data_IF_923165950937
#
_entry.id   IF_923165950937
#
_cell.length_a   1.000
_cell.length_b   1.000
_cell.length_c   1.000
_cell.angle_alpha   90.00
_cell.angle_beta   90.00
_cell.angle_gamma   90.00
#
_symmetry.space_group_name_H-M   'P 1'
#
loop_
_entity.id
_entity.type
_entity.pdbx_description
1 polymer ?
#
# COMPACT_ATOMS: atom_id res chain seq x y z
N UNK A 1 -5.67 -24.91 13.25
CA UNK A 1 -6.14 -24.98 12.32
C UNK A 1 -7.27 -24.05 12.42
N UNK A 2 -7.00 -22.28 11.65
CA UNK A 2 -7.88 -21.25 11.96
C UNK A 2 -8.88 -21.40 10.73
N UNK A 3 -10.15 -21.30 10.96
CA UNK A 3 -11.02 -21.22 9.80
C UNK A 3 -11.18 -19.76 9.18
N UNK A 4 -10.65 -19.66 8.21
CA UNK A 4 -10.37 -18.12 7.45
C UNK A 4 -11.87 -17.63 7.03
N UNK A 5 -12.36 -18.64 5.81
CA UNK A 5 -13.54 -18.48 4.67
C UNK A 5 -14.11 -19.70 4.75
N UNK A 6 -15.51 -19.29 5.00
CA UNK A 6 -16.83 -20.59 4.46
C UNK A 6 -17.77 -19.98 3.89
N UNK A 7 -17.77 -20.31 2.54
CA UNK A 7 -19.07 -20.26 1.64
C UNK A 7 -19.85 -21.43 2.13
N UNK A 8 -20.99 -21.80 1.35
CA UNK A 8 -21.35 -23.29 1.03
C UNK A 8 -20.40 -23.79 0.09
N UNK A 9 -19.69 -23.27 -1.60
CA UNK A 9 -18.70 -23.76 -2.37
C UNK A 9 -17.64 -24.08 -2.05
N UNK A 10 -16.71 -23.25 -1.16
CA UNK A 10 -14.87 -22.99 -0.87
C UNK A 10 -14.63 -22.48 0.77
N UNK A 11 -14.49 -23.39 1.09
CA UNK A 11 -13.73 -22.86 2.71
C UNK A 11 -12.21 -23.02 2.61
N UNK A 12 -11.68 -22.02 3.19
CA UNK A 12 -9.90 -21.71 3.42
C UNK A 12 -9.68 -21.65 4.67
N UNK A 13 -8.85 -22.58 5.22
CA UNK A 13 -8.74 -22.67 6.50
C UNK A 13 -6.33 -22.38 6.40
N UNK A 14 -5.97 -21.58 7.80
CA UNK A 14 -4.91 -21.80 7.69
C UNK A 14 -4.67 -22.04 8.99
N UNK A 15 -3.43 -22.95 8.44
CA UNK A 15 -2.23 -24.00 9.82
C UNK A 15 -1.08 -22.84 9.90
N UNK A 16 -1.47 -22.72 11.27
CA UNK A 16 -0.11 -21.37 11.87
C UNK A 16 0.96 -22.30 12.01
N UNK A 17 1.04 -23.45 12.36
CA UNK A 17 2.31 -24.26 12.96
C UNK A 17 3.23 -24.11 11.27
N UNK A 18 2.58 -24.46 10.42
CA UNK A 18 3.09 -24.74 8.57
C UNK A 18 2.92 -23.09 8.33
N UNK A 19 2.27 -21.94 8.39
CA UNK A 19 2.05 -21.08 7.69
C UNK A 19 1.55 -21.22 6.30
N UNK A 20 0.44 -22.25 6.38
CA UNK A 20 0.04 -22.78 5.17
C UNK A 20 -1.39 -22.28 4.86
N UNK A 21 -1.93 -21.94 3.88
CA UNK A 21 -3.80 -22.05 3.43
C UNK A 21 -4.27 -23.37 2.95
N UNK A 22 -5.34 -23.74 3.06
CA UNK A 22 -5.99 -25.17 2.76
C UNK A 22 -7.06 -24.96 1.88
N UNK A 23 -7.70 -24.92 0.61
CA UNK A 23 -8.54 -24.85 0.55
C UNK A 23 -9.43 -26.35 0.36
N UNK A 24 -10.56 -26.06 0.57
CA UNK A 24 -11.46 -27.11 0.18
C UNK A 24 -13.02 -26.93 -0.45
N UNK A 25 -13.34 -27.83 -1.08
CA UNK A 25 -14.88 -27.68 -1.35
C UNK A 25 -15.01 -27.53 -2.95
N UNK A 26 -16.32 -27.09 -3.25
CA UNK A 26 -16.05 -27.16 -5.26
C UNK A 26 -15.70 -26.27 -5.74
N UNK A 27 -15.23 -25.31 -5.27
CA UNK A 27 -14.10 -23.97 -6.25
C UNK A 27 -13.31 -23.69 -5.31
N UNK A 28 -12.70 -25.12 -4.55
CA UNK A 28 -11.22 -25.22 -4.65
C UNK A 28 -9.89 -24.82 -5.52
N UNK A 29 -10.24 -25.38 -6.51
CA UNK A 29 -9.37 -25.17 -7.98
C UNK A 29 -9.04 -23.96 -8.10
N UNK A 30 -10.50 -23.09 -8.33
CA UNK A 30 -10.02 -21.88 -8.94
C UNK A 30 -9.43 -21.05 -8.22
N UNK A 31 -9.33 -21.14 -6.67
CA UNK A 31 -8.65 -20.21 -5.37
C UNK A 31 -7.34 -20.84 -5.81
N UNK A 32 -6.92 -22.18 -5.82
CA UNK A 32 -5.65 -22.85 -5.84
C UNK A 32 -4.67 -22.32 -6.48
N UNK A 33 -4.45 -21.63 -7.62
CA UNK A 33 -2.61 -20.58 -8.11
C UNK A 33 -2.68 -20.01 -7.36
N UNK A 34 -3.52 -19.09 -6.90
CA UNK A 34 -3.53 -17.74 -5.70
C UNK A 34 -2.67 -18.44 -4.69
N UNK A 35 -3.57 -19.33 -3.73
CA UNK A 35 -3.54 -20.12 -2.69
C UNK A 35 -2.03 -20.42 -2.98
N UNK A 36 -1.45 -21.39 -4.18
CA UNK A 36 -0.25 -21.50 -4.10
C UNK A 36 0.95 -20.49 -3.95
N UNK A 37 0.94 -19.34 -4.51
CA UNK A 37 1.62 -18.13 -4.76
C UNK A 37 1.78 -17.95 -3.24
N UNK A 38 0.76 -17.28 -2.47
CA UNK A 38 0.69 -17.31 -1.19
C UNK A 38 1.35 -18.38 0.20
N UNK A 39 1.08 -19.78 -0.22
CA UNK A 39 2.00 -20.26 0.20
C UNK A 39 3.25 -20.63 0.15
N UNK A 40 3.50 -20.32 -1.01
CA UNK A 40 5.50 -20.81 -1.34
C UNK A 40 5.62 -19.14 -0.36
N UNK A 41 5.24 -18.11 -0.53
CA UNK A 41 5.67 -16.91 -0.21
C UNK A 41 6.12 -16.84 1.71
N UNK A 42 4.60 -17.34 2.07
CA UNK A 42 4.79 -18.21 3.87
C UNK A 42 5.98 -18.75 4.15
N UNK A 43 6.38 -19.73 3.26
CA UNK A 43 7.29 -20.63 3.46
C UNK A 43 8.78 -20.20 3.03
N UNK A 44 8.74 -19.08 1.95
CA UNK A 44 9.75 -19.34 1.55
C UNK A 44 11.00 -17.12 2.33
N UNK A 45 9.79 -16.55 2.89
CA UNK A 45 10.26 -15.39 3.35
C UNK A 45 9.73 -15.12 4.77
N UNK A 46 10.11 -14.15 4.87
CA UNK A 46 10.25 -13.98 6.72
C UNK A 46 8.91 -13.02 6.30
N UNK A 47 7.92 -12.60 7.82
CA UNK A 47 6.96 -11.91 7.61
C UNK A 47 7.64 -10.70 8.23
N UNK A 48 7.06 -9.53 7.83
CA UNK A 48 7.34 -8.55 8.74
C UNK A 48 6.70 -8.33 10.03
N UNK A 49 5.81 -8.69 10.11
CA UNK A 49 5.65 -9.08 12.16
C UNK A 49 4.90 -10.24 12.37
N UNK A 50 5.28 -10.65 13.64
CA UNK A 50 4.66 -11.70 14.33
C UNK A 50 4.38 -11.39 15.61
N UNK A 51 2.62 -11.24 15.92
CA UNK A 51 2.05 -11.27 17.20
C UNK A 51 1.83 -12.66 17.52
N UNK A 52 1.52 -12.38 19.04
CA UNK A 52 0.53 -13.76 19.82
C UNK A 52 -0.26 -14.24 18.84
N UNK A 53 -1.55 -13.57 18.54
CA UNK A 53 -2.77 -13.70 17.93
C UNK A 53 -2.50 -13.55 16.29
N UNK A 54 -1.96 -13.38 15.59
CA UNK A 54 -1.87 -12.64 14.26
C UNK A 54 -0.32 -12.91 13.78
N UNK A 55 -0.19 -12.75 12.27
CA UNK A 55 1.45 -12.27 11.72
C UNK A 55 0.57 -11.22 10.20
N UNK A 56 1.62 -10.61 10.40
CA UNK A 56 1.49 -9.18 9.04
C UNK A 56 3.07 -10.49 8.02
N UNK A 57 2.72 -11.06 6.83
CA UNK A 57 3.25 -11.35 6.08
C UNK A 57 4.02 -10.26 5.19
N UNK A 58 3.02 -9.22 4.85
CA UNK A 58 3.71 -7.82 4.52
C UNK A 58 2.71 -6.77 4.88
N UNK A 59 3.34 -5.59 4.88
CA UNK A 59 2.59 -4.45 5.69
C UNK A 59 1.51 -3.60 4.98
N UNK A 60 1.75 -4.10 2.79
CA UNK A 60 0.76 -4.33 2.24
C UNK A 60 -0.30 -5.16 2.28
N UNK A 61 -0.30 -5.78 3.25
CA UNK A 61 -1.53 -6.93 3.21
C UNK A 61 -2.08 -6.89 5.15
N UNK A 62 -3.54 -7.48 4.60
CA UNK A 62 -4.09 -7.64 6.43
C UNK A 62 -3.11 -8.77 6.99
N UNK A 63 -3.22 -8.90 8.23
CA UNK A 63 -3.12 -9.63 9.50
C UNK A 63 -3.64 -10.65 9.08
N UNK A 64 -2.87 -12.25 9.31
CA UNK A 64 -3.34 -13.76 9.31
C UNK A 64 -3.60 -13.87 10.47
N UNK A 65 -4.49 -14.63 11.23
CA UNK A 65 -5.91 -14.37 10.43
C UNK A 65 -6.79 -13.19 10.77
N UNK A 66 -7.48 -12.74 10.02
CA UNK A 66 -7.89 -11.62 10.03
C UNK A 66 -8.97 -11.69 9.60
N UNK A 67 -9.92 -10.49 9.52
CA UNK A 67 -11.38 -10.02 8.73
C UNK A 67 -11.03 -10.04 7.50
N UNK A 68 -10.40 -8.24 7.59
CA UNK A 68 -9.62 -8.25 6.57
C UNK A 68 -9.16 -9.24 5.01
N UNK A 69 -8.44 -9.85 6.28
CA UNK A 69 -7.66 -11.02 5.10
C UNK A 69 -8.42 -12.49 4.54
N UNK A 70 -9.60 -12.66 5.65
CA UNK A 70 -10.68 -13.13 4.59
C UNK A 70 -11.35 -12.67 3.73
N UNK A 71 -11.39 -11.05 3.80
CA UNK A 71 -11.70 -10.50 2.91
C UNK A 71 -11.40 -10.26 1.36
N UNK A 72 -9.77 -10.15 1.68
CA UNK A 72 -8.63 -10.82 0.37
C UNK A 72 -8.47 -11.76 0.03
N UNK A 73 -9.08 -13.36 0.32
CA UNK A 73 -9.06 -14.17 0.04
C UNK A 73 -10.64 -14.07 -0.94
N UNK A 74 -12.01 -14.00 -0.01
CA UNK A 74 -12.85 -13.54 -0.86
C UNK A 74 -12.54 -12.51 -2.44
N UNK A 75 -11.59 -11.76 -2.47
CA UNK A 75 -12.08 -11.19 -3.75
C UNK A 75 -10.44 -12.06 -4.96
N UNK A 76 -9.83 -12.57 -4.08
CA UNK A 76 -9.18 -13.64 -5.28
C UNK A 76 -10.29 -14.51 -5.82
N UNK A 77 -11.42 -15.54 -4.79
CA UNK A 77 -12.30 -15.85 -5.44
C UNK A 77 -13.20 -15.43 -6.14
N UNK A 78 -13.67 -14.13 -5.96
CA UNK A 78 -14.62 -13.43 -6.99
C UNK A 78 -13.63 -12.71 -8.43
N UNK A 79 -12.30 -12.67 -8.16
CA UNK A 79 -11.48 -12.30 -9.33
C UNK A 79 -11.41 -13.81 -10.36
N UNK A 80 -11.44 -15.08 -9.46
CA UNK A 80 -11.14 -16.40 -10.47
C UNK A 80 -12.61 -16.85 -10.88
N UNK A 81 -13.52 -15.96 -10.33
CA UNK A 81 -15.08 -15.89 -11.61
C UNK A 81 -15.32 -15.18 -12.53
N UNK A 82 -14.43 -14.11 -12.20
CA UNK A 82 -14.52 -12.99 -13.78
C UNK A 82 -15.47 -11.50 -12.67
N UNK A 83 -15.27 -11.79 -11.25
CA UNK A 83 -16.21 -10.62 -10.82
C UNK A 83 -15.19 -9.87 -9.76
N UNK A 84 -13.87 -9.00 -10.53
CA UNK A 84 -12.70 -8.79 -9.64
C UNK A 84 -13.68 -7.27 -8.84
N UNK A 85 -13.21 -7.00 -7.87
CA UNK A 85 -13.58 -5.83 -6.59
C UNK A 85 -11.78 -5.57 -6.44
N UNK A 86 -11.83 -4.33 -6.21
CA UNK A 86 -10.62 -3.37 -5.68
C UNK A 86 -10.53 -3.93 -4.41
N UNK A 87 -9.42 -4.43 -4.16
CA UNK A 87 -8.77 -5.04 -2.59
C UNK A 87 -8.50 -3.37 -1.68
N UNK A 88 -7.77 -2.65 -2.36
CA UNK A 88 -7.56 -1.50 -2.35
C UNK A 88 -7.70 -0.50 -2.94
N UNK A 89 -8.37 0.84 -1.77
CA UNK A 89 -8.96 1.51 -2.18
C UNK A 89 -8.19 2.52 -1.15
N UNK A 90 -7.60 3.58 -2.35
CA UNK A 90 -5.93 5.02 -1.85
C UNK A 90 -7.09 5.93 -1.59
N UNK A 91 -6.92 6.96 -0.73
CA UNK A 91 -7.97 8.29 -1.01
C UNK A 91 -7.01 9.22 -0.72
N UNK A 92 -7.02 10.35 -1.45
CA UNK A 92 -5.98 11.61 -1.24
C UNK A 92 -7.08 12.26 0.01
N UNK A 93 -6.62 12.47 1.40
CA UNK A 93 -7.53 12.75 2.46
C UNK A 93 -7.63 14.91 2.38
N UNK A 94 -6.33 15.64 1.85
CA UNK A 94 -6.31 16.89 1.40
C UNK A 94 -4.90 17.39 0.52
N UNK A 95 -4.82 18.02 0.21
CA UNK A 95 -3.70 19.17 -0.40
C UNK A 95 -2.89 19.83 0.66
N UNK A 96 -3.36 19.95 1.79
CA UNK A 96 -2.48 20.33 2.72
C UNK A 96 -1.36 19.49 2.93
N UNK A 97 -0.07 20.37 3.19
CA UNK A 97 1.25 19.64 3.14
C UNK A 97 2.43 20.35 3.69
N UNK A 98 3.42 20.23 4.44
CA UNK A 98 4.35 20.85 4.83
C UNK A 98 5.57 20.78 3.75
N UNK A 99 5.24 19.52 3.35
CA UNK A 99 5.89 19.20 2.12
C UNK A 99 5.87 20.15 0.72
N UNK A 100 7.34 20.15 -0.35
CA UNK A 100 6.77 21.20 -1.77
C UNK A 100 7.75 19.66 -2.44
N UNK A 101 7.18 18.43 -2.69
CA UNK A 101 8.10 17.70 -2.92
C UNK A 101 8.02 17.94 -4.83
N UNK A 102 9.02 17.67 -5.62
CA UNK A 102 9.26 17.92 -6.89
C UNK A 102 7.95 17.27 -7.52
N UNK A 103 7.82 16.04 -7.38
CA UNK A 103 6.74 15.19 -7.76
C UNK A 103 5.58 15.02 -7.87
N UNK A 104 5.33 15.83 -6.65
CA UNK A 104 3.67 16.08 -6.21
C UNK A 104 2.69 16.60 -6.90
N UNK A 105 1.79 15.86 -7.40
CA UNK A 105 0.55 15.35 -8.19
C UNK A 105 -0.79 16.44 -7.86
N UNK A 106 -1.11 16.86 -6.70
CA UNK A 106 -1.87 17.05 -5.78
C UNK A 106 -2.11 18.41 -5.19
N UNK A 107 -0.68 19.09 -5.34
CA UNK A 107 -0.66 20.34 -4.31
C UNK A 107 -1.48 21.54 -5.52
N UNK A 108 -1.87 21.11 -6.75
CA UNK A 108 -3.04 22.37 -7.31
C UNK A 108 -4.02 21.65 -8.13
N UNK A 109 -5.07 22.66 -7.88
CA UNK A 109 -6.54 22.22 -8.02
C UNK A 109 -7.32 22.52 -7.18
N UNK A 110 -8.51 22.65 -7.10
CA UNK A 110 -9.57 22.83 -6.04
C UNK A 110 -10.15 21.92 -5.39
N UNK A 111 -10.78 21.90 -4.34
CA UNK A 111 -12.31 21.27 -3.65
C UNK A 111 -11.28 20.53 -2.78
N UNK A 112 -11.61 19.99 -1.55
CA UNK A 112 -11.85 18.72 -0.68
C UNK A 112 -12.83 18.21 -0.68
N UNK A 113 -12.69 16.80 -0.40
CA UNK A 113 -14.15 16.07 0.35
C UNK A 113 -14.10 16.32 1.40
N UNK A 114 -15.17 16.71 1.80
CA UNK A 114 -15.77 16.77 3.59
C UNK A 114 -15.91 15.38 4.32
N UNK A 115 -16.26 15.53 5.49
CA UNK A 115 -16.00 14.34 6.10
C UNK A 115 -17.17 13.40 5.67
N UNK A 116 -18.59 14.02 5.36
CA UNK A 116 -19.48 13.08 4.64
C UNK A 116 -19.28 12.99 3.44
N UNK A 117 -18.29 13.11 2.82
CA UNK A 117 -18.58 12.29 1.55
C UNK A 117 -17.33 11.46 1.62
N UNK A 118 -15.97 11.69 2.44
CA UNK A 118 -15.38 10.65 3.08
C UNK A 118 -15.33 9.10 3.30
N UNK A 119 -16.80 9.41 4.62
CA UNK A 119 -17.20 8.70 5.23
C UNK A 119 -18.46 7.58 4.04
N UNK A 120 -18.90 8.33 3.04
CA UNK A 120 -19.56 7.50 2.29
C UNK A 120 -18.78 7.28 1.12
N UNK A 121 -17.59 7.14 0.70
CA UNK A 121 -16.48 6.78 -0.03
C UNK A 121 -16.38 5.48 0.56
N UNK A 122 -15.94 5.24 2.36
CA UNK A 122 -15.23 4.21 2.63
C UNK A 122 -16.20 3.59 2.71
N UNK A 123 -17.87 3.64 3.15
CA UNK A 123 -18.89 3.03 3.06
C UNK A 123 -18.95 1.72 1.64
N UNK A 124 -18.95 2.86 0.89
CA UNK A 124 -18.59 2.35 -0.53
C UNK A 124 -18.20 1.41 -1.16
N UNK A 125 -16.75 1.46 -0.34
CA UNK A 125 -15.31 0.96 -0.46
C UNK A 125 -15.25 -0.18 -0.13
N UNK A 126 -15.80 -0.59 1.09
CA UNK A 126 -16.00 -1.70 2.02
C UNK A 126 -17.05 -2.69 1.70
N UNK A 127 -18.53 -1.74 1.32
CA UNK A 127 -19.52 -2.47 0.36
C UNK A 127 -18.98 -3.26 -1.02
N UNK A 128 -18.08 -2.95 -1.68
CA UNK A 128 -17.48 -3.31 -2.54
C UNK A 128 -16.68 -4.62 -1.94
N UNK A 129 -16.08 -4.88 -1.28
CA UNK A 129 -15.24 -5.57 -0.58
C UNK A 129 -13.69 -5.06 -0.43
N UNK A 130 -13.42 -4.03 -0.69
CA UNK A 130 -12.14 -3.61 -0.59
C UNK A 130 -11.91 -4.04 1.02
N UNK A 131 -10.66 -4.35 1.16
CA UNK A 131 -10.03 -4.55 2.75
C UNK A 131 -8.56 -3.77 3.24
N UNK A 132 -8.26 -3.11 2.09
CA UNK A 132 -7.17 -2.18 2.37
C UNK A 132 -7.49 -0.36 2.04
N UNK A 133 -7.55 -0.06 3.34
CA UNK A 133 -8.10 1.69 3.12
C UNK A 133 -6.55 2.20 3.03
N UNK A 134 -6.34 3.33 2.12
CA UNK A 134 -4.90 3.61 2.51
C UNK A 134 -5.52 5.27 2.43
N UNK A 135 -4.98 6.14 3.25
CA UNK A 135 -5.18 7.70 3.50
C UNK A 135 -3.81 8.09 2.64
N UNK A 136 -3.47 9.13 1.59
CA UNK A 136 -2.57 9.74 1.05
C UNK A 136 -2.62 10.74 0.39
N UNK A 137 -1.69 11.42 0.25
CA UNK A 137 -1.17 12.84 -0.44
C UNK A 137 -1.68 13.80 0.48
N UNK A 138 -1.05 15.02 -0.11
CA UNK A 138 -0.89 16.00 1.01
C UNK A 138 -0.33 15.48 2.17
N UNK A 139 -0.22 15.64 3.65
CA UNK A 139 -0.10 15.52 4.65
C UNK A 139 -1.15 15.33 5.56
N UNK A 140 -1.54 14.15 5.49
CA UNK A 140 -3.20 13.25 6.67
C UNK A 140 -2.88 14.22 7.62
N UNK A 141 -1.75 13.94 8.43
CA UNK A 141 -1.92 14.73 9.63
C UNK A 141 -2.27 16.38 9.82
N UNK A 142 -2.14 16.71 8.92
CA UNK A 142 -2.62 18.23 8.39
C UNK A 142 -4.72 18.07 8.91
N UNK A 143 -5.25 17.05 8.24
CA UNK A 143 -6.43 17.46 7.93
C UNK A 143 -7.34 16.98 9.51
N UNK A 144 -8.23 17.51 10.03
CA UNK A 144 -9.07 17.82 11.64
C UNK A 144 -9.52 16.12 11.91
N UNK A 145 -9.76 16.06 10.90
CA UNK A 145 -10.98 14.94 11.54
C UNK A 145 -10.07 13.78 11.22
N UNK A 146 -8.98 13.25 10.81
CA UNK A 146 -8.27 12.30 10.11
C UNK A 146 -8.21 11.12 10.98
N UNK A 147 -8.60 11.22 12.18
CA UNK A 147 -8.43 10.39 13.36
C UNK A 147 -10.03 9.63 13.39
N UNK A 148 -11.09 10.48 13.38
CA UNK A 148 -12.32 10.24 13.62
C UNK A 148 -12.46 9.05 12.17
N UNK A 149 -11.42 9.69 10.68
CA UNK A 149 -12.18 8.98 9.41
C UNK A 149 -11.28 7.35 9.81
N UNK A 150 -10.01 7.25 10.33
CA UNK A 150 -9.56 5.99 10.88
C UNK A 150 -10.42 5.47 11.45
N UNK A 151 -10.98 5.59 12.67
CA UNK A 151 -12.12 5.49 13.66
C UNK A 151 -13.49 4.79 12.91
N UNK A 152 -13.76 5.22 11.57
CA UNK A 152 -14.90 5.07 11.17
C UNK A 152 -14.53 3.74 10.16
N UNK A 153 -13.52 3.47 10.36
CA UNK A 153 -13.41 2.15 9.58
C UNK A 153 -13.66 0.68 10.16
N UNK A 154 -14.72 0.18 10.00
CA UNK A 154 -14.70 -1.06 10.51
C UNK A 154 -13.19 -2.15 10.10
N UNK A 155 -12.52 -2.45 11.91
CA UNK A 155 -11.38 -3.28 11.72
C UNK A 155 -11.60 -4.71 11.25
N UNK A 156 -12.67 -5.03 11.14
CA UNK A 156 -13.18 -6.51 10.54
C UNK A 156 -13.56 -6.37 9.56
N UNK A 157 -13.23 -5.71 8.77
CA UNK A 157 -13.72 -4.97 7.02
C UNK A 157 -12.51 -5.02 6.50
N UNK A 158 -11.77 -3.42 6.31
CA UNK A 158 -10.33 -3.59 6.19
C UNK A 158 -9.24 -2.92 7.26
N UNK A 159 -8.13 -3.34 6.86
CA UNK A 159 -6.79 -2.32 7.66
C UNK A 159 -6.72 -1.02 6.88
N UNK A 160 -6.41 -0.02 7.70
CA UNK A 160 -6.18 1.36 7.64
C UNK A 160 -4.77 1.44 7.32
N UNK A 161 -3.95 2.21 5.66
CA UNK A 161 -2.65 2.46 6.08
C UNK A 161 -3.01 4.31 6.08
N UNK A 162 -1.59 4.96 6.44
CA UNK A 162 -1.52 6.02 6.31
C UNK A 162 -0.23 6.72 6.07
N UNK A 163 -0.22 7.53 5.05
CA UNK A 163 1.30 7.88 4.18
C UNK A 163 1.47 8.93 4.75
N UNK A 164 2.85 9.62 5.63
CA UNK A 164 2.81 10.84 5.61
C UNK A 164 4.60 11.38 5.37
N UNK A 165 4.86 12.24 4.92
CA UNK A 165 6.39 12.82 4.78
C UNK A 165 6.67 12.73 6.39
N UNK A 166 5.90 12.76 7.55
CA UNK A 166 6.37 12.56 9.26
C UNK A 166 6.85 14.15 9.79
N UNK A 167 6.82 15.49 8.68
CA UNK A 167 6.69 16.58 9.07
C UNK A 167 5.68 17.01 10.42
N UNK A 168 4.81 16.57 10.80
CA UNK A 168 3.51 16.98 11.42
C UNK A 168 3.16 16.22 13.01
N UNK A 169 3.94 14.96 12.67
CA UNK A 169 4.11 13.95 13.67
C UNK A 169 4.45 14.52 14.67
N UNK A 170 3.42 14.05 15.84
CA UNK A 170 4.21 13.99 17.71
C UNK A 170 3.87 12.98 18.07
N UNK A 171 4.45 13.22 19.18
CA UNK A 171 4.60 11.68 20.10
C UNK A 171 2.99 11.54 20.37
N UNK A 172 2.05 13.10 20.69
CA UNK A 172 0.76 13.18 20.63
C UNK A 172 -0.06 12.52 19.58
N UNK A 173 0.21 12.95 18.32
CA UNK A 173 -0.19 12.58 17.18
C UNK A 173 -0.27 10.83 16.98
N UNK A 174 1.05 10.19 17.61
CA UNK A 174 1.25 9.05 17.15
C UNK A 174 0.06 8.15 18.02
N UNK A 175 0.39 8.21 19.39
CA UNK A 175 -0.55 7.91 20.41
C UNK A 175 -2.09 8.10 19.63
N UNK A 176 -2.92 9.12 19.14
CA UNK A 176 -3.70 9.52 18.81
C UNK A 176 -3.75 8.50 17.26
N UNK A 177 -2.96 8.24 16.54
CA UNK A 177 -3.36 7.60 15.22
C UNK A 177 -3.57 5.97 16.14
N UNK A 178 -2.81 5.26 16.99
CA UNK A 178 -2.73 3.82 17.17
C UNK A 178 -3.64 4.00 18.00
N UNK A 179 -4.60 4.80 19.00
CA UNK A 179 -5.91 4.59 19.43
C UNK A 179 -7.19 4.85 18.70
N UNK A 180 -6.80 5.34 17.18
CA UNK A 180 -7.90 5.51 16.41
C UNK A 180 -7.83 3.60 15.96
N UNK A 181 -6.94 3.18 15.65
CA UNK A 181 -6.73 1.86 15.20
C UNK A 181 -6.25 1.71 13.89
N UNK A 182 -5.13 3.00 13.45
CA UNK A 182 -4.52 2.46 12.59
C UNK A 182 -3.51 1.79 12.71
N UNK A 183 -3.47 0.68 11.43
CA UNK A 183 -2.63 -0.84 11.27
C UNK A 183 -1.30 -0.10 10.73
N UNK A 184 -0.92 0.27 9.66
CA UNK A 184 0.27 1.22 9.60
C UNK A 184 0.64 2.14 8.89
N UNK A 185 1.62 2.96 9.22
CA UNK A 185 2.11 4.76 9.26
C UNK A 185 3.06 4.21 8.24
N UNK A 186 3.06 4.77 6.93
CA UNK A 186 3.88 5.12 5.94
C UNK A 186 4.60 6.12 6.02
N UNK A 187 6.09 5.79 6.00
CA UNK A 187 7.29 7.51 6.41
C UNK A 187 8.09 7.28 5.10
N UNK A 188 8.17 8.14 3.96
CA UNK A 188 8.99 8.34 3.17
C UNK A 188 10.62 9.02 3.48
N UNK A 189 11.09 7.35 3.14
CA UNK A 189 12.58 8.16 3.51
C UNK A 189 13.27 7.86 2.07
N UNK A 190 14.09 8.66 1.58
CA UNK A 190 14.71 8.77 0.01
C UNK A 190 15.99 8.35 0.07
N UNK A 191 16.75 9.34 0.94
CA UNK A 191 18.13 9.04 1.12
C UNK A 191 18.72 8.61 2.56
N UNK A 192 19.80 8.41 2.92
CA UNK A 192 20.20 8.68 4.10
C UNK A 192 21.27 9.68 4.25
N UNK A 193 21.48 10.59 3.08
CA UNK A 193 22.04 11.61 3.12
C UNK A 193 20.87 12.36 3.03
N UNK A 194 20.84 13.73 4.25
CA UNK A 194 19.71 14.49 4.93
C UNK A 194 19.54 15.43 3.59
N UNK A 195 20.84 16.06 2.87
CA UNK A 195 20.43 16.88 2.16
C UNK A 195 19.95 16.30 0.61
N UNK A 196 20.11 15.10 0.54
CA UNK A 196 19.66 14.56 -0.51
C UNK A 196 18.16 14.35 -0.60
N UNK A 197 17.82 14.07 1.04
CA UNK A 197 15.86 13.62 1.52
C UNK A 197 15.45 15.09 0.94
N UNK A 198 16.26 15.94 1.74
CA UNK A 198 15.69 17.47 1.50
C UNK A 198 15.64 18.10 0.65
N UNK A 199 16.03 17.83 -0.54
CA UNK A 199 15.91 17.67 -1.72
C UNK A 199 14.43 17.89 -2.63
N UNK A 200 14.53 16.35 -2.50
CA UNK A 200 13.34 15.34 -2.87
C UNK A 200 11.85 15.83 -1.89
N UNK A 201 12.18 16.22 -1.12
CA UNK A 201 10.78 17.04 0.42
C UNK A 201 10.79 18.58 -0.03
N UNK A 202 11.65 19.33 -0.93
CA UNK A 202 11.51 20.55 -0.72
C UNK A 202 11.87 21.34 0.33
N UNK A 203 12.31 20.61 1.82
CA UNK A 203 12.07 21.24 3.16
C UNK A 203 13.48 20.79 3.99
N UNK A 204 13.48 21.78 4.10
CA UNK A 204 15.41 22.02 5.05
C UNK A 204 15.29 21.08 6.23
N UNK A 205 15.56 20.13 6.83
CA UNK A 205 15.53 19.26 7.91
C UNK A 205 14.19 18.45 8.24
N UNK A 206 13.78 18.01 7.34
CA UNK A 206 12.65 17.18 6.96
C UNK A 206 13.14 15.38 7.26
N UNK A 207 14.83 15.13 6.71
CA UNK A 207 15.47 14.15 7.14
C UNK A 207 15.23 13.50 8.26
N UNK A 208 15.55 14.33 9.29
CA UNK A 208 15.77 14.65 10.81
C UNK A 208 14.20 13.88 11.46
N UNK A 209 13.50 15.42 10.77
CA UNK A 209 11.68 14.69 11.45
C UNK A 209 11.05 13.96 11.02
N UNK A 210 11.26 13.12 9.71
CA UNK A 210 10.52 11.93 9.06
C UNK A 210 11.76 10.72 10.14
N UNK A 211 12.68 10.45 10.45
CA UNK A 211 13.61 9.68 11.20
C UNK A 211 12.70 9.79 12.57
N UNK A 212 12.67 10.94 13.09
CA UNK A 212 12.24 11.34 14.67
C UNK A 212 10.47 10.63 14.46
N UNK A 213 9.86 11.26 13.52
CA UNK A 213 8.69 10.76 13.39
C UNK A 213 8.15 8.83 13.26
N UNK A 214 9.07 8.65 12.91
CA UNK A 214 9.91 6.89 12.64
C UNK A 214 9.44 6.54 13.94
N UNK A 215 10.48 7.03 14.98
CA UNK A 215 10.76 6.95 16.61
C UNK A 215 9.45 7.10 16.87
N UNK A 216 9.35 8.22 17.44
CA UNK A 216 7.83 8.26 17.95
C UNK A 216 6.58 7.98 17.42
N UNK A 217 6.42 6.87 16.48
CA UNK A 217 5.68 5.69 16.16
C UNK A 217 5.70 4.91 16.46
N UNK A 218 7.25 4.17 16.79
CA UNK A 218 7.64 2.96 16.64
C UNK A 218 7.19 2.89 18.54
N UNK A 219 7.39 3.93 19.08
CA UNK A 219 7.48 4.27 20.69
C UNK A 219 5.94 4.27 21.04
N UNK A 220 5.09 4.69 20.60
CA UNK A 220 3.69 4.69 20.47
C UNK A 220 2.66 3.18 20.04
N UNK A 221 3.84 2.51 19.83
CA UNK A 221 3.62 0.61 19.46
C UNK A 221 2.96 0.75 17.58
N UNK A 222 2.50 1.84 17.04
CA UNK A 222 2.28 1.64 15.82
C UNK A 222 3.43 0.50 14.98
N UNK A 223 3.03 -0.25 13.68
CA UNK A 223 3.49 -0.58 13.12
C UNK A 223 4.17 0.18 12.23
N UNK A 224 4.76 0.41 12.04
CA UNK A 224 5.84 1.55 10.47
C UNK A 224 6.43 1.11 9.29
N UNK A 225 6.27 1.33 8.70
CA UNK A 225 6.76 1.05 7.20
C UNK A 225 7.62 2.07 6.52
N UNK A 226 9.20 2.14 6.47
CA UNK A 226 9.77 3.19 5.39
C UNK A 226 9.39 3.08 3.96
N UNK A 227 9.65 4.33 3.31
CA UNK A 227 8.96 4.15 1.88
C UNK A 227 10.26 4.77 0.91
N UNK A 228 10.14 4.14 -0.02
CA UNK A 228 11.20 5.23 -1.21
C UNK A 228 11.35 5.19 -1.95
N UNK A 229 11.38 5.68 -3.10
CA UNK A 229 11.48 6.04 -4.72
C UNK A 229 12.42 5.68 -5.36
N UNK A 230 12.68 4.82 -6.32
CA UNK A 230 14.25 4.46 -7.10
C UNK A 230 14.33 4.79 -8.10
N UNK A 231 14.92 5.30 -9.07
CA UNK A 231 15.41 5.87 -10.08
C UNK A 231 16.31 4.83 -10.61
N UNK A 232 16.70 5.48 -11.80
CA UNK A 232 18.21 4.71 -12.87
C UNK A 232 19.25 5.01 -12.16
N UNK A 233 20.40 4.59 -11.65
CA UNK A 233 21.94 5.24 -10.86
C UNK A 233 21.47 5.01 -9.56
N UNK A 234 19.94 4.18 -8.79
CA UNK A 234 20.26 4.56 -7.11
C UNK A 234 19.85 3.66 -6.57
N UNK A 235 19.78 2.03 -7.51
CA UNK A 235 19.67 0.81 -6.98
C UNK A 235 20.47 0.20 -5.81
N UNK A 236 21.72 1.32 -5.63
CA UNK A 236 22.52 0.39 -4.66
C UNK A 236 22.26 1.17 -2.94
N UNK A 237 21.21 2.24 -3.78
CA UNK A 237 21.10 3.24 -2.34
C UNK A 237 20.21 2.23 -1.36
N UNK A 238 19.32 1.07 -1.85
CA UNK A 238 18.27 -0.01 -1.49
C UNK A 238 18.96 -0.68 -0.06
N UNK A 239 20.45 -0.54 0.12
CA UNK A 239 20.76 -1.60 0.96
C UNK A 239 21.45 -0.80 2.01
N UNK A 240 21.25 0.74 1.65
CA UNK A 240 22.26 1.63 2.69
C UNK A 240 20.63 2.14 3.74
N UNK A 241 19.04 2.02 3.16
CA UNK A 241 18.01 2.51 3.35
C UNK A 241 17.66 1.24 3.87
N UNK A 242 18.25 -0.18 3.91
CA UNK A 242 17.73 -1.08 4.51
C UNK A 242 18.48 -1.01 5.81
N UNK A 243 19.57 -0.77 5.62
CA UNK A 243 20.74 -0.64 7.42
C UNK A 243 19.74 0.72 7.78
N UNK A 244 19.31 1.32 7.43
CA UNK A 244 18.98 2.70 8.12
C UNK A 244 17.65 1.71 8.64
N UNK A 245 16.67 1.32 8.15
CA UNK A 245 15.52 0.79 8.09
C UNK A 245 15.59 -0.54 9.48
N UNK A 246 16.51 -1.06 9.49
CA UNK A 246 17.04 -2.25 10.37
C UNK A 246 17.22 -1.69 11.59
N UNK A 247 17.72 -0.51 12.03
CA UNK A 247 18.57 0.05 12.90
C UNK A 247 17.57 1.23 13.59
N UNK A 248 16.73 1.59 13.11
CA UNK A 248 15.32 2.12 13.65
C UNK A 248 14.04 1.23 14.13
N UNK A 249 14.03 0.02 13.58
CA UNK A 249 13.68 -0.51 14.22
C UNK A 249 11.84 -1.01 13.36
N UNK A 250 11.92 -0.30 12.41
CA UNK A 250 10.70 -0.60 11.21
C UNK A 250 10.71 -1.75 10.69
N UNK A 251 9.31 -2.37 10.46
CA UNK A 251 8.61 -3.90 10.43
C UNK A 251 9.15 -4.08 8.84
N UNK A 252 8.97 -3.06 7.71
CA UNK A 252 9.33 -2.93 6.22
C UNK A 252 9.47 -2.02 5.67
N UNK A 253 10.79 -2.08 4.80
CA UNK A 253 11.16 -1.08 3.95
C UNK A 253 10.21 -1.27 2.67
N UNK A 254 9.55 -0.57 2.24
CA UNK A 254 9.08 -0.47 0.67
C UNK A 254 9.83 0.30 -0.30
N UNK A 255 9.93 -0.36 -1.65
CA UNK A 255 11.05 0.55 -2.68
C UNK A 255 9.58 0.00 -3.71
N UNK A 256 9.63 1.45 -4.35
CA UNK A 256 9.11 1.90 -5.47
C UNK A 256 9.57 2.22 -6.90
N UNK A 257 9.21 2.06 -8.08
CA UNK A 257 10.05 2.60 -8.72
C UNK A 257 9.93 4.66 -9.09
N UNK A 258 10.72 5.03 -8.70
CA UNK A 258 10.62 6.59 -9.21
C UNK A 258 9.86 7.28 -10.40
N UNK A 259 9.18 8.02 -10.34
CA UNK A 259 8.55 8.78 -11.57
C UNK A 259 9.86 8.84 -12.51
N UNK A 260 10.26 8.65 -13.79
CA UNK A 260 11.14 9.29 -14.58
C UNK A 260 10.61 10.35 -15.05
N UNK A 261 11.27 11.40 -15.04
CA UNK A 261 11.40 12.86 -15.45
C UNK A 261 11.86 12.91 -17.28
N UNK A 262 12.95 12.27 -17.30
CA UNK A 262 13.93 11.99 -18.39
C UNK A 262 14.04 10.22 -18.85
N UNK A 263 14.16 9.88 -19.99
CA UNK A 263 14.44 8.85 -19.82
C UNK A 263 15.52 7.94 -19.19
N UNK A 264 17.01 8.59 -18.88
CA UNK A 264 17.80 8.71 -18.21
C UNK A 264 17.69 7.99 -16.94
N UNK A 265 16.53 9.24 -16.17
CA UNK A 265 15.90 8.38 -15.23
C UNK A 265 15.60 7.36 -15.10
N UNK A 266 14.88 6.63 -16.14
CA UNK A 266 13.83 5.42 -16.27
C UNK A 266 15.04 3.95 -15.86
N UNK A 267 14.41 3.23 -14.63
CA UNK A 267 15.26 1.64 -14.58
C UNK A 267 15.48 0.85 -15.55
N UNK A 268 16.80 0.35 -15.96
CA UNK A 268 16.94 -0.48 -16.81
C UNK A 268 16.85 -1.95 -16.92
N UNK A 269 16.51 -2.64 -16.81
CA UNK A 269 16.23 -4.52 -16.94
C UNK A 269 17.66 -4.87 -16.39
N UNK A 270 18.69 -4.77 -15.98
CA UNK A 270 19.78 -4.97 -14.92
C UNK A 270 19.05 -4.62 -13.63
N UNK A 271 19.18 -2.97 -13.48
CA UNK A 271 18.39 -2.46 -12.38
C UNK A 271 17.40 -3.27 -11.80
N UNK A 272 16.21 -3.38 -12.46
CA UNK A 272 15.13 -4.18 -11.82
C UNK A 272 15.72 -5.72 -11.71
N UNK A 273 16.30 -6.11 -12.28
CA UNK A 273 16.75 -7.50 -12.10
C UNK A 273 17.45 -7.43 -10.57
N UNK A 274 18.47 -6.24 -10.66
CA UNK A 274 19.14 -6.42 -8.93
C UNK A 274 18.22 -6.22 -8.11
N UNK A 275 16.86 -5.31 -8.29
CA UNK A 275 16.10 -5.11 -7.11
C UNK A 275 15.41 -6.34 -6.69
N UNK A 276 15.12 -7.27 -7.73
CA UNK A 276 14.22 -8.43 -7.94
C UNK A 276 15.41 -9.17 -6.26
N UNK A 277 17.34 -9.61 -6.68
CA UNK A 277 17.52 -10.17 -6.14
C UNK A 277 17.61 -10.06 -5.09
N UNK A 278 17.94 -8.37 -4.42
CA UNK A 278 17.84 -7.77 -3.57
C UNK A 278 16.92 -8.03 -2.26
N UNK A 279 15.24 -8.25 -3.54
CA UNK A 279 14.39 -8.49 -2.25
C UNK A 279 14.62 -9.80 -2.19
N UNK A 280 14.49 -11.14 -3.15
CA UNK A 280 14.38 -12.17 -2.41
C UNK A 280 16.15 -12.69 -1.28
N UNK A 281 16.82 -12.01 -2.15
CA UNK A 281 18.09 -12.20 -0.35
C UNK A 281 17.75 -11.92 0.74
N UNK A 282 17.00 -10.74 0.74
CA UNK A 282 16.46 -9.74 2.29
C UNK A 282 15.11 -10.67 2.53
N UNK A 283 14.10 -10.67 1.67
CA UNK A 283 13.05 -11.84 2.86
C UNK A 283 13.51 -13.22 2.76
N UNK A 284 14.49 -13.94 2.16
CA UNK A 284 14.80 -15.31 2.44
C UNK A 284 15.67 -15.71 3.75
N UNK A 285 16.07 -14.33 4.51
CA UNK A 285 17.38 -14.35 5.83
C UNK A 285 16.29 -13.87 6.59
N UNK A 286 16.82 -14.68 7.70
CA UNK A 286 16.22 -14.28 9.06
C UNK A 286 16.85 -13.11 9.36
N UNK A 287 16.06 -12.10 10.82
CA UNK A 287 16.18 -11.05 11.30
C UNK A 287 15.98 -9.77 10.26
N UNK A 288 16.31 -8.53 10.87
CA UNK A 288 15.87 -7.35 10.06
C UNK A 288 14.60 -6.90 9.52
N UNK A 289 14.36 -5.67 9.02
CA UNK A 289 13.10 -5.90 8.12
C UNK A 289 12.70 -6.33 6.94
N UNK A 290 11.24 -6.60 6.79
CA UNK A 290 11.13 -7.30 5.55
C UNK A 290 11.40 -6.05 4.12
N UNK A 291 11.51 -6.83 3.18
CA UNK A 291 11.73 -5.11 2.11
C UNK A 291 10.55 -5.52 1.38
N UNK A 292 9.41 -4.79 0.49
CA UNK A 292 8.35 -4.63 -0.44
C UNK A 292 8.98 -3.93 -1.49
N UNK A 293 8.86 -4.43 -3.01
CA UNK A 293 9.24 -4.01 -4.18
C UNK A 293 8.49 -3.98 -5.19
N UNK A 294 8.15 -2.89 -5.48
CA UNK A 294 7.21 -2.77 -6.63
C UNK A 294 7.17 -4.00 -7.93
N UNK A 295 8.89 -3.80 -8.72
CA UNK A 295 9.05 -4.06 -9.55
C UNK A 295 9.03 -5.82 -9.60
N UNK A 296 8.85 -6.34 -8.55
CA UNK A 296 9.02 -7.78 -8.36
C UNK A 296 6.80 -8.02 -8.12
N UNK A 297 6.19 -7.15 -7.18
CA UNK A 297 5.06 -7.36 -6.97
C UNK A 297 4.00 -6.86 -8.23
N UNK A 298 3.97 -6.14 -8.99
CA UNK A 298 3.19 -5.68 -10.07
C UNK A 298 4.36 -6.28 -11.36
N UNK A 299 5.67 -6.06 -11.30
CA UNK A 299 6.02 -6.25 -12.31
C UNK A 299 6.78 -8.03 -12.70
N UNK A 300 6.60 -8.67 -11.57
CA UNK A 300 6.45 -10.00 -11.93
C UNK A 300 5.34 -10.68 -11.45
N UNK A 301 4.41 -10.95 -10.52
CA UNK A 301 3.69 -11.43 -9.66
C UNK A 301 2.46 -11.02 -10.41
N UNK A 302 1.77 -9.78 -9.95
CA UNK A 302 0.53 -9.52 -10.28
C UNK A 302 -0.13 -8.80 -11.70
N UNK A 303 0.89 -8.21 -12.11
CA UNK A 303 0.69 -7.28 -13.23
C UNK A 303 0.37 -5.78 -12.25
N UNK A 304 -0.10 -5.16 -13.27
CA UNK A 304 -0.35 -3.53 -12.91
C UNK A 304 -1.98 -3.72 -12.19
N UNK A 305 -1.29 -3.23 -10.96
CA UNK A 305 -2.65 -3.35 -9.80
C UNK A 305 -4.26 -2.16 -10.19
N UNK A 306 -3.51 -1.18 -11.09
CA UNK A 306 -4.42 -0.18 -11.39
C UNK A 306 -6.12 -0.42 -12.19
N UNK A 307 -7.13 -0.22 -11.36
CA UNK A 307 -8.06 -0.75 -12.34
C UNK A 307 -8.67 -2.23 -11.90
N UNK A 308 -7.08 -3.22 -11.56
CA UNK A 308 -7.69 -4.36 -11.55
C UNK A 308 -7.62 -5.18 -10.00
N UNK A 309 -6.90 -4.31 -9.16
CA UNK A 309 -7.19 -4.84 -7.72
C UNK A 309 -6.89 -3.22 -6.84
N UNK A 310 -6.55 -2.31 -7.55
CA UNK A 310 -6.98 -0.94 -6.74
C UNK A 310 -7.54 0.07 -7.56
N UNK A 311 -8.45 1.10 -6.83
CA UNK A 311 -9.45 1.81 -7.70
C UNK A 311 -8.31 3.47 -6.44
N UNK A 312 -8.43 4.13 -7.11
CA UNK A 312 -7.94 5.17 -6.41
C UNK A 312 -8.82 6.89 -6.55
N UNK A 313 -8.96 7.37 -4.99
CA UNK A 313 -10.14 8.34 -4.81
C UNK A 313 -9.16 10.03 -4.98
N UNK A 314 -9.53 11.01 -5.84
CA UNK A 314 -8.78 12.10 -5.48
C UNK A 314 -9.58 12.71 -4.54
N UNK A 315 -8.60 14.07 -4.15
CA UNK A 315 -8.87 14.89 -3.07
C UNK A 315 -10.48 15.85 -3.76
N UNK A 316 -10.62 15.93 -4.62
CA UNK A 316 -11.66 16.33 -5.14
C UNK A 316 -12.88 15.34 -6.11
N UNK A 317 -12.53 14.00 -5.69
CA UNK A 317 -13.53 12.94 -5.72
C UNK A 317 -13.16 12.41 -6.64
N UNK A 318 -12.60 12.55 -7.71
CA UNK A 318 -12.19 11.93 -8.72
C UNK A 318 -11.71 10.44 -8.75
N UNK A 319 -12.03 9.62 -9.85
CA UNK A 319 -11.54 7.90 -9.78
C UNK A 319 -10.80 7.91 -10.62
N UNK A 320 -9.06 7.46 -10.32
CA UNK A 320 -8.00 7.08 -11.19
C UNK A 320 -8.29 5.62 -10.64
N UNK A 321 -7.00 5.00 -11.50
CA UNK A 321 -6.74 3.48 -11.81
C UNK A 321 -5.71 3.34 -10.30
N UNK A 322 -4.49 4.35 -10.31
CA UNK A 322 -3.77 4.17 -8.91
C UNK A 322 -3.67 5.49 -8.97
N UNK A 323 -2.87 5.89 -7.84
CA UNK A 323 -2.48 7.17 -7.50
C UNK A 323 -1.54 8.40 -8.42
N UNK A 324 -0.45 7.70 -9.39
CA UNK A 324 0.13 8.14 -10.15
C UNK A 324 -0.13 8.60 -11.46
N UNK A 325 -1.30 7.76 -11.94
CA UNK A 325 -2.51 8.48 -12.84
C UNK A 325 -2.78 9.74 -12.67
N UNK A 326 -2.85 10.06 -13.74
CA UNK A 326 -4.04 11.74 -13.99
C UNK A 326 -5.10 11.09 -14.34
N UNK A 327 -5.11 10.76 -15.06
CA UNK A 327 -6.68 10.39 -16.21
C UNK A 327 -7.91 9.76 -15.26
N UNK A 328 -8.98 10.42 -14.84
CA UNK A 328 -10.14 10.64 -14.04
C UNK A 328 -10.99 9.94 -15.04
N UNK A 329 -11.68 8.25 -14.43
CA UNK A 329 -12.96 8.21 -15.38
C UNK A 329 -14.22 8.13 -14.73
N UNK A 330 -14.00 8.82 -13.23
CA UNK A 330 -15.66 9.10 -12.68
C UNK A 330 -15.15 10.17 -11.67
N UNK A 331 -16.40 10.60 -10.99
CA UNK A 331 -16.63 11.55 -10.18
C UNK A 331 -17.70 10.76 -8.57
N UNK A 332 -16.82 10.50 -7.54
CA UNK A 332 -17.79 9.89 -6.40
C UNK A 332 -19.13 11.20 -6.27
N UNK A 333 -18.99 12.33 -6.45
CA UNK A 333 -19.96 13.21 -6.38
C UNK A 333 -20.78 12.54 -7.00
N UNK A 334 -21.04 12.41 -8.36
CA UNK A 334 -22.00 12.14 -9.67
C UNK A 334 -22.47 10.56 -9.25
N UNK A 335 -21.59 9.91 -9.06
CA UNK A 335 -21.46 8.29 -9.58
C UNK A 335 -21.06 7.14 -8.13
N UNK A 336 -22.16 6.18 -8.08
CA UNK A 336 -21.72 5.16 -7.39
C UNK A 336 -19.86 4.84 -7.28
N UNK A 337 -19.38 4.40 -6.10
CA UNK A 337 -17.91 3.73 -6.25
C UNK A 337 -17.93 2.29 -7.01
N UNK A 338 -19.02 1.53 -7.02
CA UNK A 338 -19.21 0.94 -7.84
C UNK A 338 -19.47 0.29 -9.72
N UNK A 339 -19.90 1.74 -9.72
CA UNK A 339 -20.32 2.07 -11.22
C UNK A 339 -19.29 2.72 -11.78
N UNK A 340 -18.34 3.34 -11.01
CA UNK A 340 -17.22 3.82 -11.05
C UNK A 340 -16.21 2.92 -11.48
N UNK A 341 -16.07 1.71 -10.45
CA UNK A 341 -15.05 0.29 -10.97
C UNK A 341 -15.76 0.12 -11.97
N UNK A 342 -16.66 -0.43 -12.35
CA UNK A 342 -17.28 -0.96 -13.83
C UNK A 342 -16.37 0.10 -15.03
N UNK A 343 -16.74 1.58 -14.87
CA UNK A 343 -16.04 2.17 -15.96
C UNK A 343 -14.59 2.06 -16.03
N UNK A 344 -14.24 2.11 -14.68
CA UNK A 344 -12.40 1.87 -14.80
C UNK A 344 -12.13 0.71 -15.57
N UNK A 345 -12.78 -0.73 -15.31
CA UNK A 345 -12.37 -2.09 -15.57
C UNK A 345 -13.22 -2.00 -17.27
N UNK A 346 -13.87 -1.04 -17.95
CA UNK A 346 -14.56 -1.45 -18.98
C UNK A 346 -13.65 -0.18 -20.23
N UNK A 347 -12.65 0.36 -19.64
CA UNK A 347 -11.77 1.14 -20.33
C UNK A 347 -10.58 0.35 -21.04
N UNK A 348 -10.63 -1.17 -20.46
CA UNK A 348 -9.32 -2.06 -20.47
C UNK A 348 -7.99 -1.60 -20.66
N UNK A 349 -7.54 0.18 -20.04
CA UNK A 349 -6.35 0.64 -20.17
C UNK A 349 -5.40 -0.16 -19.49
N UNK A 350 -5.33 -0.75 -18.48
CA UNK A 350 -4.51 -1.82 -17.88
C UNK A 350 -4.62 -3.11 -18.22
N UNK A 351 -5.03 -3.88 -19.01
CA UNK A 351 -5.22 -5.29 -19.43
C UNK A 351 -4.12 -4.87 -19.95
N UNK A 352 -3.24 -6.61 -19.58
CA UNK A 352 -2.37 -6.83 -20.51
C UNK A 352 -0.95 -6.29 -19.85
N UNK A 353 -0.57 -5.16 -19.28
CA UNK A 353 0.09 -4.11 -18.53
C UNK A 353 1.03 -5.44 -17.76
N UNK A 354 2.11 -6.29 -17.57
CA UNK A 354 2.77 -7.17 -17.00
C UNK A 354 4.24 -6.47 -17.42
N UNK A 355 4.68 -6.02 -16.85
CA UNK A 355 6.44 -5.56 -16.47
C UNK A 355 6.85 -4.00 -16.78
N UNK A 356 5.39 -3.84 -17.50
CA UNK A 356 5.30 -1.95 -17.77
C UNK A 356 4.08 -1.52 -16.99
N UNK A 357 4.90 -0.22 -16.45
CA UNK A 357 4.08 0.29 -15.45
C UNK A 357 3.89 1.70 -16.18
N UNK A 358 2.26 2.08 -17.28
CA UNK A 358 1.69 2.89 -17.55
C UNK A 358 2.17 4.43 -17.00
N UNK A 359 2.26 4.22 -15.68
CA UNK A 359 2.91 6.25 -15.31
C UNK A 359 4.13 6.25 -15.39
N UNK A 360 4.68 5.28 -15.60
CA UNK A 360 6.67 5.39 -16.02
C UNK A 360 6.23 6.45 -17.54
N UNK A 361 5.45 6.77 -18.15
CA UNK A 361 5.61 6.92 -19.57
C UNK A 361 5.35 8.31 -19.13
N UNK A 362 4.36 8.81 -18.17
CA UNK A 362 4.15 10.19 -18.07
C UNK A 362 4.67 11.60 -18.02
N UNK A 363 5.49 11.26 -17.87
CA UNK A 363 6.65 12.09 -18.07
C UNK A 363 7.94 12.60 -19.20
N UNK A 364 7.87 11.35 -19.80
CA UNK A 364 8.70 11.34 -21.21
C UNK A 364 9.17 9.51 -20.57
#
# INVERSE_FOLDING_TARGET
>A
MTMLLKTAALRVDFDGDRRALQASGALAGMIQPALNIMNQRLAEEKPALIRPDDMVASTWLPPIPSGPFRRLLANEARAAIGRPVPSTVSIEVTRSCGARCEHCLIREGEGELNYQEMTRVIDQALDLGSCIITFTEGDPLLREDIFDLIRYIDPDKAVVNLFSPGLELTAEKAVKLKEAGLYNLIIGVYSTNPEEHDQVRGVSGAHGRALEAIGMALDAGLMVTMSCHIKAGQVDRILDLYRLADELGVQELSVWEGMPRTPEEKLTIIEKEKIVDIYRKINSTPGGPRIFANTYFEGQMLGCMAGRRWMHVAVDGSIRGCPYLKESYANVKEISLKDAWRALRRSRDFEGSVRSCPAQEIFG
#
